data_IF_075559830394
#
_entry.id   IF_075559830394
#
_cell.length_a   1.000
_cell.length_b   1.000
_cell.length_c   1.000
_cell.angle_alpha   90.00
_cell.angle_beta   90.00
_cell.angle_gamma   90.00
#
_symmetry.space_group_name_H-M   'P 1'
#
loop_
_entity.id
_entity.type
_entity.pdbx_description
1 polymer ?
#
# COMPACT_ATOMS: atom_id res chain seq x y z
N UNK A 1 10.85 -3.03 18.36
CA UNK A 1 9.79 -2.91 19.24
C UNK A 1 9.00 -3.83 19.71
N UNK A 2 9.19 -4.64 21.14
CA UNK A 2 8.41 -5.26 21.38
C UNK A 2 6.76 -5.27 21.39
N UNK A 3 6.30 -5.88 20.40
CA UNK A 3 4.86 -6.11 20.98
C UNK A 3 4.25 -6.77 21.66
N UNK A 4 4.69 -6.64 23.22
CA UNK A 4 3.68 -7.38 24.07
C UNK A 4 2.40 -8.01 24.07
N UNK A 5 1.68 -6.75 23.68
CA UNK A 5 0.26 -7.36 23.24
C UNK A 5 -0.39 -8.18 22.44
N UNK A 6 0.39 -8.55 21.47
CA UNK A 6 0.25 -9.24 20.37
C UNK A 6 0.79 -10.65 20.49
N UNK A 7 -0.56 -11.21 21.11
CA UNK A 7 -0.22 -12.82 20.70
C UNK A 7 -0.22 -13.69 19.90
N UNK A 8 -1.19 -13.34 19.02
CA UNK A 8 -0.79 -14.15 18.02
C UNK A 8 -1.01 -13.61 16.55
N UNK A 9 -0.51 -13.90 15.36
CA UNK A 9 -0.43 -13.95 14.30
C UNK A 9 -0.74 -14.72 13.22
N UNK A 10 -2.02 -14.81 12.88
CA UNK A 10 -2.45 -15.68 11.53
C UNK A 10 -2.89 -15.40 10.25
N UNK A 11 -3.38 -15.96 9.07
CA UNK A 11 -3.38 -15.81 7.75
C UNK A 11 -4.50 -15.42 7.85
N UNK A 12 -4.56 -14.02 6.86
CA UNK A 12 -5.96 -13.84 6.40
C UNK A 12 -6.57 -13.84 5.92
N UNK A 13 -7.62 -13.68 6.20
CA UNK A 13 -8.96 -14.51 5.68
C UNK A 13 -10.50 -13.05 5.75
N UNK A 14 -10.99 -13.34 4.31
CA UNK A 14 -11.92 -12.20 4.47
C UNK A 14 -12.86 -12.53 5.87
N UNK A 15 -13.81 -11.69 6.36
CA UNK A 15 -14.60 -11.83 7.94
C UNK A 15 -13.98 -12.33 8.58
N UNK A 16 -12.78 -12.39 8.91
CA UNK A 16 -12.07 -13.06 10.21
C UNK A 16 -11.80 -11.93 11.11
N UNK A 17 -12.09 -10.73 11.01
CA UNK A 17 -11.54 -9.56 11.80
C UNK A 17 -12.03 -9.37 12.54
N UNK A 18 -11.67 -8.96 14.02
CA UNK A 18 -12.41 -8.61 14.97
C UNK A 18 -11.60 -7.21 16.00
N UNK A 19 -12.29 -6.91 16.55
CA UNK A 19 -11.69 -5.86 17.61
C UNK A 19 -10.43 -6.12 17.98
N UNK A 20 -9.05 -5.33 18.40
CA UNK A 20 -7.66 -5.69 18.13
C UNK A 20 -6.83 -6.82 17.38
N UNK A 21 -7.34 -6.57 15.79
CA UNK A 21 -6.86 -7.13 15.17
C UNK A 21 -6.26 -5.82 14.39
N UNK A 22 -5.18 -6.20 13.49
CA UNK A 22 -4.62 -5.52 12.42
C UNK A 22 -4.69 -6.50 11.33
N UNK A 23 -4.64 -5.78 10.08
CA UNK A 23 -4.20 -6.15 8.81
C UNK A 23 -2.31 -6.27 8.87
N UNK A 24 -1.47 -7.21 8.50
CA UNK A 24 -0.05 -7.22 8.32
C UNK A 24 0.17 -7.30 7.10
N UNK A 25 0.43 -6.07 6.60
CA UNK A 25 1.39 -6.01 4.99
C UNK A 25 2.72 -6.72 5.38
N UNK A 26 3.51 -5.75 5.26
CA UNK A 26 5.07 -5.51 5.59
C UNK A 26 5.46 -5.10 6.92
N UNK A 27 4.59 -5.03 7.76
CA UNK A 27 5.12 -4.58 9.19
C UNK A 27 6.18 -3.47 9.59
N UNK A 28 6.84 -3.02 8.72
CA UNK A 28 7.70 -1.94 8.91
C UNK A 28 7.18 -0.70 10.23
N UNK A 29 6.07 -0.37 9.83
CA UNK A 29 5.67 0.58 11.00
C UNK A 29 5.33 -0.38 11.99
N UNK A 30 4.52 -0.83 12.00
CA UNK A 30 3.82 -2.09 13.23
C UNK A 30 4.45 -2.51 14.21
N UNK A 31 6.04 -2.90 13.57
CA UNK A 31 7.01 -3.76 14.15
C UNK A 31 7.65 -2.26 14.74
N UNK A 32 7.72 -0.80 14.67
CA UNK A 32 8.46 0.69 14.63
C UNK A 32 7.83 0.99 16.47
N UNK A 33 6.99 1.12 16.12
CA UNK A 33 5.77 1.81 17.43
C UNK A 33 5.47 0.97 18.08
N UNK A 34 4.82 1.13 19.39
CA UNK A 34 4.09 0.62 20.56
C UNK A 34 2.92 0.23 20.19
N UNK A 35 2.24 -1.00 20.07
CA UNK A 35 0.62 -1.16 19.95
C UNK A 35 -0.10 -1.62 20.49
N UNK A 36 -0.40 -0.68 21.80
CA UNK A 36 -0.76 -1.57 23.22
C UNK A 36 -2.82 -1.97 22.81
N UNK A 37 -3.22 -1.52 21.74
CA UNK A 37 -4.83 -1.90 21.11
C UNK A 37 -4.41 -3.49 20.65
N UNK A 38 -3.52 -3.57 19.63
CA UNK A 38 -3.30 -4.70 19.23
C UNK A 38 -3.40 -6.14 19.80
N UNK A 39 -3.87 -7.31 19.26
CA UNK A 39 -3.80 -8.28 20.14
C UNK A 39 -3.13 -9.42 19.27
N UNK A 40 -3.99 -9.27 17.47
CA UNK A 40 -3.56 -10.25 16.82
C UNK A 40 -3.10 -9.72 15.51
N UNK A 41 -2.19 -9.96 14.51
CA UNK A 41 -1.61 -9.70 13.02
C UNK A 41 -2.34 -10.71 12.07
N UNK A 42 -3.19 -10.00 11.32
CA UNK A 42 -3.71 -10.96 9.95
C UNK A 42 -3.01 -10.69 8.83
N UNK A 43 -1.56 -12.09 8.55
CA UNK A 43 -1.00 -11.45 7.38
C UNK A 43 -1.55 -11.73 6.18
N UNK A 44 -1.62 -10.53 5.37
CA UNK A 44 -1.97 -10.67 3.94
C UNK A 44 -1.43 -11.39 3.00
N UNK A 45 -0.06 -11.68 3.31
CA UNK A 45 0.33 -12.71 1.89
C UNK A 45 -0.44 -14.03 1.58
N UNK A 46 -1.30 -14.37 2.87
CA UNK A 46 -2.01 -15.46 2.64
C UNK A 46 -3.08 -15.56 1.73
N UNK A 47 -3.15 -14.14 1.21
CA UNK A 47 -3.98 -14.49 0.02
C UNK A 47 -3.51 -14.34 -1.44
N UNK A 48 -2.04 -14.48 -1.02
CA UNK A 48 -0.98 -14.98 -2.40
C UNK A 48 -1.70 -14.00 -3.77
N UNK A 49 -1.60 -12.47 -3.22
CA UNK A 49 -1.81 -11.71 -4.98
C UNK A 49 -0.52 -12.00 -5.46
N UNK A 50 -0.76 -11.72 -7.00
CA UNK A 50 0.40 -11.20 -7.67
C UNK A 50 0.67 -9.49 -7.58
N UNK A 51 1.96 -9.41 -7.20
CA UNK A 51 2.50 -8.38 -7.08
C UNK A 51 2.07 -7.03 -7.82
N UNK A 52 2.20 -7.59 -8.87
CA UNK A 52 1.96 -6.63 -10.39
C UNK A 52 1.56 -7.24 -11.08
N UNK A 53 0.24 -6.84 -11.88
CA UNK A 53 -0.32 -7.22 -13.03
C UNK A 53 -0.87 -6.03 -13.84
N UNK A 54 -0.05 -6.04 -14.97
CA UNK A 54 -0.01 -5.32 -15.97
C UNK A 54 -1.31 -6.01 -17.18
N UNK A 55 -2.30 -5.11 -17.77
CA UNK A 55 -3.24 -5.27 -18.55
C UNK A 55 -3.57 -4.54 -19.91
N UNK A 56 -4.04 -4.00 -20.44
CA UNK A 56 -4.48 -3.24 -21.79
C UNK A 56 -5.07 -1.95 -20.96
N UNK A 57 -5.74 -2.36 -20.12
CA UNK A 57 -6.49 -1.02 -19.27
C UNK A 57 -5.67 0.11 -18.07
N UNK A 58 -4.15 -0.77 -17.69
CA UNK A 58 -3.27 -0.10 -17.20
C UNK A 58 -2.34 -0.94 -16.10
N UNK A 59 -1.77 -0.97 -14.90
CA UNK A 59 -0.93 -1.77 -13.78
C UNK A 59 -2.22 -1.75 -12.47
N UNK A 60 -1.96 -3.15 -11.92
CA UNK A 60 -3.21 -3.44 -10.92
C UNK A 60 -1.60 -3.68 -10.07
N UNK A 61 -1.76 -2.66 -9.31
CA UNK A 61 -0.41 -2.91 -7.58
C UNK A 61 -1.20 -3.70 -6.57
N UNK A 62 -0.90 -4.59 -6.10
CA UNK A 62 -1.09 -5.08 -5.01
C UNK A 62 -0.88 -4.61 -3.74
N UNK A 63 -1.94 -4.23 -2.81
CA UNK A 63 -1.20 -3.75 -1.18
C UNK A 63 -0.37 -4.38 -0.73
N UNK A 64 -0.04 -5.86 -1.12
CA UNK A 64 1.34 -6.52 -0.53
C UNK A 64 2.55 -6.23 -1.82
N UNK A 65 2.16 -6.01 -2.44
CA UNK A 65 3.49 -5.45 -3.49
C UNK A 65 4.29 -4.59 -2.70
N UNK A 66 6.03 -4.96 -2.31
CA UNK A 66 6.76 -4.33 -1.72
C UNK A 66 7.23 -2.90 -2.44
N UNK A 67 7.91 -2.32 -1.88
CA UNK A 67 9.40 -1.04 -2.83
C UNK A 67 9.96 -1.74 -3.81
N UNK A 68 11.18 -2.71 -3.26
CA UNK A 68 11.49 -3.05 -4.21
C UNK A 68 11.24 -4.16 -4.86
N UNK A 69 10.05 -5.03 -4.86
CA UNK A 69 9.11 -5.13 -6.17
C UNK A 69 9.04 -4.21 -7.56
N UNK A 70 8.34 -3.32 -7.01
CA UNK A 70 7.96 -2.31 -7.66
C UNK A 70 8.91 -1.20 -8.01
N UNK A 71 10.35 -1.26 -7.47
CA UNK A 71 11.06 -0.39 -8.57
C UNK A 71 12.03 -1.51 -9.49
N UNK A 72 11.76 -2.63 -9.03
CA UNK A 72 12.18 -3.35 -10.05
C UNK A 72 11.56 -4.03 -11.52
N UNK A 73 9.92 -3.44 -11.75
CA UNK A 73 9.74 -3.61 -12.69
C UNK A 73 10.11 -2.86 -13.64
N UNK A 74 10.04 -3.69 -14.62
CA UNK A 74 10.49 -3.29 -16.04
C UNK A 74 8.90 -2.45 -17.16
N UNK A 75 9.29 -1.46 -17.13
CA UNK A 75 7.97 -1.06 -17.96
C UNK A 75 8.28 0.20 -19.19
N UNK A 76 9.49 -0.01 -19.88
CA UNK A 76 9.92 1.07 -20.89
C UNK A 76 8.93 1.02 -21.54
N UNK A 77 8.08 0.74 -21.62
CA UNK A 77 6.83 1.56 -22.83
C UNK A 77 5.75 2.42 -22.15
N UNK A 78 6.08 2.75 -21.03
CA UNK A 78 5.55 3.63 -20.46
C UNK A 78 6.07 4.99 -19.83
N UNK A 79 6.02 6.20 -20.12
CA UNK A 79 5.96 7.54 -20.13
C UNK A 79 6.09 7.95 -18.33
N UNK A 80 5.13 7.22 -17.66
CA UNK A 80 5.58 7.80 -16.49
C UNK A 80 6.31 6.50 -15.42
N UNK A 81 6.96 5.51 -16.52
CA UNK A 81 7.66 4.60 -15.69
C UNK A 81 8.94 4.88 -15.10
N UNK A 82 9.68 6.64 -15.31
CA UNK A 82 10.61 6.92 -14.50
C UNK A 82 10.35 7.20 -13.10
N UNK A 83 9.07 7.75 -13.16
CA UNK A 83 8.42 8.54 -11.41
C UNK A 83 8.14 6.95 -10.29
N UNK A 84 7.85 5.70 -10.67
CA UNK A 84 7.75 4.75 -9.62
C UNK A 84 9.56 4.45 -8.74
N UNK A 85 10.38 4.79 -9.71
CA UNK A 85 11.99 4.22 -8.80
C UNK A 85 11.82 5.85 -8.05
N UNK A 86 12.20 7.41 -8.60
CA UNK A 86 11.66 8.32 -7.83
C UNK A 86 11.04 8.54 -6.86
N UNK A 87 10.10 8.14 -6.53
CA UNK A 87 8.61 7.88 -5.74
C UNK A 87 9.01 6.80 -4.80
N UNK A 88 9.76 5.90 -5.16
CA UNK A 88 10.29 4.62 -4.00
C UNK A 88 11.72 5.31 -3.29
N UNK A 89 12.79 5.93 -4.45
CA UNK A 89 13.61 6.61 -3.79
C UNK A 89 13.15 7.96 -2.67
N UNK A 90 12.22 8.46 -2.83
CA UNK A 90 11.69 9.45 -1.37
C UNK A 90 11.38 9.00 -0.47
N UNK A 91 11.04 7.50 -0.41
CA UNK A 91 11.70 6.67 1.61
C UNK A 91 12.75 6.63 1.10
N UNK A 92 12.84 7.30 2.52
CA UNK A 92 14.08 7.57 3.31
C UNK A 92 14.65 6.34 3.63
N UNK A 93 14.37 5.02 3.67
CA UNK A 93 14.87 3.33 4.03
C UNK A 93 15.84 2.55 3.39
N UNK A 94 16.64 2.13 4.59
CA UNK A 94 17.50 0.98 4.12
C UNK A 94 17.22 -0.01 2.76
N UNK A 95 17.92 -0.75 2.55
CA UNK A 95 17.11 -1.57 1.59
C UNK A 95 16.48 -3.03 2.23
N UNK A 96 16.79 -3.04 3.40
CA UNK A 96 15.85 -4.22 4.29
C UNK A 96 14.58 -3.34 4.05
N UNK A 97 14.01 -1.96 4.89
CA UNK A 97 12.68 -1.49 4.78
C UNK A 97 12.16 -1.80 3.18
N UNK A 98 12.88 -1.40 1.98
CA UNK A 98 12.23 -1.86 0.80
C UNK A 98 11.52 -3.01 0.56
N UNK A 99 12.44 -3.84 1.16
CA UNK A 99 11.69 -5.19 0.52
C UNK A 99 10.52 -6.07 1.59
N UNK A 100 10.21 -5.18 2.62
CA UNK A 100 9.45 -5.19 3.73
C UNK A 100 8.35 -4.40 3.20
N UNK A 101 8.58 -2.43 3.49
CA UNK A 101 7.18 -2.04 3.24
C UNK A 101 6.88 -2.00 1.95
N UNK A 102 5.15 -1.58 1.93
CA UNK A 102 4.45 -2.02 0.49
C UNK A 102 3.66 -1.01 0.52
N UNK A 103 3.56 -0.90 -1.07
CA UNK A 103 2.17 0.19 -1.23
C UNK A 103 1.10 0.08 -0.34
N UNK A 104 0.69 -0.66 -0.26
CA UNK A 104 -0.48 -0.68 0.61
C UNK A 104 -0.50 -0.25 1.72
N UNK A 105 0.78 -0.55 2.37
CA UNK A 105 0.99 0.02 3.92
C UNK A 105 1.15 1.33 3.97
N UNK A 106 1.94 1.53 2.82
CA UNK A 106 2.32 3.21 2.47
C UNK A 106 1.24 3.74 2.86
N UNK A 107 0.40 3.72 1.98
CA UNK A 107 -1.38 4.41 1.78
C UNK A 107 -2.06 4.08 2.90
N UNK A 108 -2.00 2.92 3.64
CA UNK A 108 -2.94 3.10 4.40
C UNK A 108 -2.57 3.85 5.95
N UNK A 109 -0.95 3.69 5.88
CA UNK A 109 -0.41 5.00 7.29
C UNK A 109 -0.85 6.30 6.75
N UNK A 110 -1.20 6.69 5.44
CA UNK A 110 -1.50 7.98 5.15
C UNK A 110 -0.32 9.16 6.05
N UNK A 111 0.74 8.79 6.57
CA UNK A 111 1.50 10.03 6.88
C UNK A 111 1.76 11.27 5.98
N UNK A 112 1.85 12.03 5.39
CA UNK A 112 2.54 13.09 5.47
C UNK A 112 3.41 13.08 4.50
N UNK A 113 3.49 13.47 2.89
CA UNK A 113 4.22 13.62 1.91
C UNK A 113 4.68 11.99 1.70
N UNK A 114 3.65 10.86 2.07
CA UNK A 114 3.64 9.72 1.83
C UNK A 114 4.38 9.25 -0.10
N UNK A 115 4.91 9.27 -0.03
CA UNK A 115 5.58 8.71 -1.40
C UNK A 115 4.98 7.98 -2.77
N UNK A 116 4.34 6.76 -1.47
CA UNK A 116 3.00 5.85 -2.34
C UNK A 116 1.80 6.50 -3.27
N UNK A 117 1.88 7.37 -1.83
CA UNK A 117 0.59 8.57 -1.89
C UNK A 117 0.27 9.59 -3.10
N UNK A 118 2.12 9.93 -3.00
CA UNK A 118 2.31 10.79 -4.46
C UNK A 118 2.48 10.20 -5.66
N UNK A 119 2.77 9.12 -5.54
CA UNK A 119 2.95 7.91 -6.84
C UNK A 119 1.73 7.85 -7.12
N UNK A 120 0.51 7.33 -6.73
CA UNK A 120 -0.33 6.47 -6.94
C UNK A 120 -1.54 7.58 -7.28
N UNK A 121 -1.37 8.91 -6.60
CA UNK A 121 -2.29 9.91 -7.03
C UNK A 121 -2.28 10.90 -8.25
N UNK A 122 -0.64 11.23 -8.49
CA UNK A 122 -0.43 11.48 -9.85
C UNK A 122 -0.48 11.04 -11.14
N UNK A 123 -0.74 9.79 -11.08
CA UNK A 123 -1.21 8.12 -11.91
C UNK A 123 -2.47 8.08 -12.27
N UNK A 124 -3.54 8.91 -11.21
CA UNK A 124 -5.21 8.90 -10.81
C UNK A 124 -5.63 7.38 -10.70
N UNK A 125 -4.78 7.07 -9.43
CA UNK A 125 -5.03 5.60 -9.35
C UNK A 125 -6.47 5.99 -8.28
N UNK A 126 -6.90 4.40 -8.26
CA UNK A 126 -8.22 3.80 -7.55
C UNK A 126 -7.72 2.94 -6.76
N UNK A 127 -7.83 3.03 -5.62
CA UNK A 127 -7.91 1.74 -4.49
C UNK A 127 -9.23 1.11 -4.50
N UNK A 128 -8.69 -0.28 -4.92
CA UNK A 128 -10.09 -1.33 -4.36
C UNK A 128 -10.08 -1.98 -3.48
N UNK A 129 -10.92 -1.67 -2.85
CA UNK A 129 -11.23 -1.89 -1.05
C UNK A 129 -12.15 -3.45 -1.17
N UNK A 130 -11.64 -4.27 -0.13
CA UNK A 130 -12.59 -5.49 0.37
C UNK A 130 -13.20 -5.13 1.43
N UNK A 131 -14.67 -5.32 2.16
CA UNK A 131 -14.88 -5.03 2.63
C UNK A 131 -14.90 -6.84 3.66
N UNK A 132 -15.60 -6.74 5.14
CA UNK A 132 -15.32 -8.47 5.36
C UNK A 132 -16.38 -9.56 5.20
N UNK A 133 -17.92 -8.81 4.38
CA UNK A 133 -18.41 -9.85 3.52
C UNK A 133 -18.51 -10.10 1.93
N UNK A 134 -16.73 -9.52 1.48
CA UNK A 134 -16.46 -10.12 0.25
C UNK A 134 -17.06 -9.10 -0.52
N UNK A 135 -17.55 -8.27 -0.69
CA UNK A 135 -18.03 -6.75 -1.78
C UNK A 135 -16.80 -6.10 -1.73
N UNK A 136 -16.59 -5.86 -2.91
CA UNK A 136 -15.12 -5.01 -2.91
C UNK A 136 -16.24 -3.73 -3.87
N UNK A 137 -15.38 -2.50 -3.56
CA UNK A 137 -15.94 -1.12 -3.55
C UNK A 137 -14.58 -0.18 -4.37
N UNK A 138 -14.73 0.63 -4.77
CA UNK A 138 -13.47 1.31 -5.83
C UNK A 138 -13.24 2.80 -4.97
N UNK A 139 -12.20 3.27 -4.84
CA UNK A 139 -12.26 5.32 -4.43
C UNK A 139 -10.94 5.31 -4.64
N UNK A 140 -10.90 6.45 -5.81
CA UNK A 140 -9.88 7.55 -5.92
C UNK A 140 -8.67 7.54 -4.81
N UNK A 141 -7.30 7.36 -5.03
CA UNK A 141 -6.18 7.45 -4.41
C UNK A 141 -6.58 8.92 -3.79
N UNK A 142 -6.85 10.00 -4.33
CA UNK A 142 -7.06 11.57 -3.71
C UNK A 142 -7.94 11.39 -2.74
N UNK A 143 -9.10 10.14 -2.79
CA UNK A 143 -10.46 10.57 -1.92
C UNK A 143 -10.16 9.23 -0.82
N UNK A 144 -8.85 8.49 -1.31
CA UNK A 144 -8.90 7.58 -0.10
C UNK A 144 -8.07 7.35 1.48
N UNK A 145 -7.36 9.22 1.16
CA UNK A 145 -6.10 9.69 2.57
C UNK A 145 -7.29 10.42 3.11
N UNK A 146 -7.38 10.64 3.61
CA UNK A 146 -8.87 11.62 4.99
C UNK A 146 -7.70 12.71 5.55
N UNK A 147 -6.77 12.12 5.71
CA UNK A 147 -6.37 13.36 6.70
C UNK A 147 -4.73 12.79 6.92
N UNK A 148 -3.92 13.17 7.85
CA UNK A 148 -2.56 12.62 8.79
C UNK A 148 -2.86 11.32 9.25
N UNK A 149 -2.19 10.28 8.71
CA UNK A 149 -2.27 8.84 9.74
C UNK A 149 -4.13 8.42 9.59
N UNK A 150 -5.12 8.90 8.14
CA UNK A 150 -6.28 8.62 8.67
C UNK A 150 -6.66 8.94 6.83
N UNK A 151 -7.77 7.55 6.58
CA UNK A 151 -7.53 6.71 5.46
C UNK A 151 -9.35 6.69 5.16
N UNK A 152 -10.04 6.08 4.54
CA UNK A 152 -11.24 5.64 4.48
C UNK A 152 -11.29 4.30 4.82
N UNK A 153 -10.86 3.37 5.10
CA UNK A 153 -10.57 2.44 5.35
C UNK A 153 -11.89 2.20 7.13
N UNK A 154 -12.98 1.85 7.04
CA UNK A 154 -13.54 1.02 8.16
C UNK A 154 -13.09 -0.26 8.97
N UNK A 155 -13.14 -0.63 9.95
CA UNK A 155 -12.88 -1.48 10.86
C UNK A 155 -13.45 -3.27 9.75
N UNK A 156 -12.04 -3.80 9.37
CA UNK A 156 -12.30 -5.18 9.14
C UNK A 156 -12.30 -4.55 7.64
N UNK A 157 -12.29 -3.71 6.54
CA UNK A 157 -12.10 -3.75 5.79
C UNK A 157 -10.62 -3.54 5.12
N UNK A 158 -10.09 -3.98 4.20
CA UNK A 158 -8.91 -4.03 3.96
C UNK A 158 -8.87 -3.49 2.45
N UNK A 159 -7.53 -2.87 2.23
CA UNK A 159 -7.02 -2.28 0.86
C UNK A 159 -6.31 -3.51 -0.02
N UNK A 160 -7.08 -3.89 -1.15
CA UNK A 160 -6.92 -5.05 -2.01
C UNK A 160 -5.48 -4.58 -2.86
N UNK A 161 -5.73 -3.54 -3.71
CA UNK A 161 -4.83 -3.08 -4.55
C UNK A 161 -4.82 -1.79 -5.13
N UNK A 162 -4.19 -1.16 -5.51
CA UNK A 162 -4.53 0.44 -6.49
C UNK A 162 -4.37 -0.47 -8.05
N UNK A 163 -5.14 0.23 -8.75
CA UNK A 163 -5.26 0.34 -10.51
C UNK A 163 -4.78 1.61 -10.83
N UNK A 164 -3.38 2.10 -11.95
CA UNK A 164 -2.97 2.84 -12.32
C UNK A 164 -3.66 2.84 -13.47
N UNK A 165 -4.02 3.65 -14.08
CA UNK A 165 -4.82 3.55 -15.87
C UNK A 165 -3.98 3.58 -16.92
N UNK A 166 -4.31 3.05 -18.31
CA UNK A 166 -2.73 3.10 -18.44
C UNK A 166 -2.94 4.53 -19.22
N UNK A 167 -3.46 5.36 -19.55
CA UNK A 167 -4.32 6.44 -20.06
C UNK A 167 -2.89 7.40 -19.32
N UNK A 168 -2.73 7.60 -17.67
CA UNK A 168 -2.02 8.36 -16.73
C UNK A 168 -0.83 7.57 -17.20
N UNK A 169 -0.11 6.24 -16.89
CA UNK A 169 1.36 5.57 -17.81
C UNK A 169 1.58 5.89 -18.69
N UNK A 170 0.74 6.77 -19.49
CA UNK A 170 1.75 7.19 -20.99
C UNK A 170 1.93 8.65 -20.91
N UNK A 171 1.34 9.23 -19.88
CA UNK A 171 1.71 10.89 -19.03
C UNK A 171 3.32 10.99 -19.26
N UNK A 172 3.91 12.37 -19.42
CA UNK A 172 4.78 12.90 -18.86
C UNK A 172 5.06 13.62 -17.71
N UNK A 173 5.74 12.23 -16.74
CA UNK A 173 5.86 12.94 -15.24
C UNK A 173 7.34 13.94 -14.79
N UNK A 174 7.12 14.36 -14.09
CA UNK A 174 8.32 15.43 -13.09
C UNK A 174 8.06 14.92 -11.71
N UNK A 175 9.46 14.67 -11.09
CA UNK A 175 9.16 14.64 -9.84
C UNK A 175 10.17 15.63 -8.91
N UNK A 176 9.88 15.97 -7.72
CA UNK A 176 10.53 17.02 -7.32
C UNK A 176 10.11 16.93 -5.56
N UNK A 177 11.48 16.04 -5.13
CA UNK A 177 11.05 16.69 -3.40
C UNK A 177 11.63 17.68 -2.58
N UNK A 178 11.03 18.15 -1.77
CA UNK A 178 11.55 19.54 -0.60
C UNK A 178 11.07 18.86 0.50
N UNK A 179 12.52 19.18 1.21
CA UNK A 179 12.65 19.19 2.53
C UNK A 179 12.98 20.58 3.23
N UNK A 180 12.68 20.59 4.48
CA UNK A 180 13.40 21.65 5.37
C UNK A 180 14.45 21.06 6.07
#
# INVERSE_FOLDING_TARGET
VDLPGITEVSDARLGAWRPGDAWLAGGTWLFSEPQPALTRLLDLRAFGWPSLRESPDGLEIAATCTLAELVRMRAPHWRAAPLFGQCCAALLGSFKVWNEATVGGNLCLALPAGPMISLTSALDGECTIWRPDGVAYRVPVADFVTGPGQCVLRPGELLRSVHLPASALDDVTAFRQLSL
#
